data_IF_769942331427
#
_entry.id   IF_769942331427
#
_cell.length_a   1.000
_cell.length_b   1.000
_cell.length_c   1.000
_cell.angle_alpha   90.00
_cell.angle_beta   90.00
_cell.angle_gamma   90.00
#
_symmetry.space_group_name_H-M   'P 1'
#
loop_
_entity.id
_entity.type
_entity.pdbx_description
1 polymer ?
#
# COMPACT_ATOMS: atom_id res chain seq x y z
N UNK A 1 8.21 22.20 0.31
CA UNK A 1 8.68 21.04 1.26
C UNK A 1 9.07 19.58 0.56
N UNK A 2 8.84 19.59 -0.64
CA UNK A 2 9.38 18.84 -2.10
C UNK A 2 11.23 19.35 -2.21
N UNK A 3 11.33 21.04 -1.74
CA UNK A 3 12.52 21.49 -2.34
C UNK A 3 13.46 20.63 -1.33
N UNK A 4 13.24 20.62 -0.07
CA UNK A 4 14.65 19.97 0.91
C UNK A 4 14.29 18.78 0.39
N UNK A 5 13.71 17.92 -0.16
CA UNK A 5 13.92 16.22 -0.31
C UNK A 5 14.70 16.25 -1.92
N UNK A 6 14.44 17.36 -2.75
CA UNK A 6 15.34 17.42 -4.10
C UNK A 6 16.19 17.83 -4.27
N UNK A 7 16.91 18.93 -3.12
CA UNK A 7 18.11 19.83 -3.55
C UNK A 7 18.73 19.75 -1.54
N UNK A 8 19.46 18.23 -1.86
CA UNK A 8 19.99 18.23 -0.56
C UNK A 8 21.14 19.16 0.25
N UNK A 9 21.43 19.91 -0.56
CA UNK A 9 22.51 20.97 0.41
C UNK A 9 22.04 22.24 0.41
N UNK A 10 22.08 23.23 1.14
CA UNK A 10 22.11 24.56 0.89
C UNK A 10 22.30 25.47 0.17
N UNK A 11 23.71 25.38 -0.60
CA UNK A 11 24.10 25.76 -2.12
C UNK A 11 22.83 25.19 -3.03
N UNK A 12 22.18 24.12 -3.19
CA UNK A 12 21.49 23.87 -4.35
C UNK A 12 20.03 24.72 -4.21
N UNK A 13 19.56 24.43 -2.69
CA UNK A 13 18.41 25.12 -2.75
C UNK A 13 18.52 26.48 -2.82
N UNK A 14 19.99 27.58 -2.35
CA UNK A 14 20.31 28.60 -2.81
C UNK A 14 20.01 29.02 -4.22
N UNK A 15 20.54 28.29 -5.00
CA UNK A 15 20.57 27.81 -6.73
C UNK A 15 19.35 28.06 -7.33
N UNK A 16 18.54 27.28 -6.30
CA UNK A 16 16.86 27.20 -7.45
C UNK A 16 16.03 28.53 -6.86
N UNK A 17 16.80 29.06 -5.53
CA UNK A 17 16.03 30.30 -5.51
C UNK A 17 16.52 31.64 -5.99
N UNK A 18 17.79 31.79 -6.22
CA UNK A 18 18.44 32.43 -7.18
C UNK A 18 18.15 32.41 -8.62
N UNK A 19 18.14 31.29 -9.83
CA UNK A 19 17.97 31.34 -10.85
C UNK A 19 16.36 31.17 -10.89
N UNK A 20 15.49 30.75 -10.50
CA UNK A 20 14.34 30.89 -10.57
C UNK A 20 14.04 29.61 -11.04
N UNK A 21 12.91 28.98 -11.63
CA UNK A 21 11.84 28.06 -12.35
C UNK A 21 12.93 27.68 -13.49
N UNK A 22 14.17 28.42 -13.85
CA UNK A 22 14.36 27.84 -15.92
C UNK A 22 15.15 26.78 -15.59
N UNK A 23 15.53 25.90 -15.18
CA UNK A 23 16.11 24.65 -15.35
C UNK A 23 14.68 23.95 -14.87
N UNK A 24 14.46 22.98 -15.99
CA UNK A 24 13.97 21.47 -16.13
C UNK A 24 14.35 21.15 -15.32
N UNK A 25 13.12 20.90 -14.41
CA UNK A 25 13.78 19.85 -13.06
C UNK A 25 14.61 18.61 -13.55
N UNK A 26 15.39 17.71 -13.40
CA UNK A 26 16.11 16.85 -13.80
C UNK A 26 15.51 15.78 -12.36
N UNK A 27 14.03 16.10 -12.28
CA UNK A 27 13.56 14.76 -11.83
C UNK A 27 14.37 13.14 -12.20
N UNK A 28 14.66 12.13 -10.83
CA UNK A 28 15.21 11.16 -11.36
C UNK A 28 14.83 10.68 -12.68
N UNK A 29 15.30 10.68 -13.53
CA UNK A 29 15.14 9.93 -14.94
C UNK A 29 14.03 9.17 -14.78
N UNK A 30 13.16 9.28 -15.09
CA UNK A 30 11.65 7.91 -14.76
C UNK A 30 12.23 7.18 -15.44
N UNK A 31 12.44 5.58 -15.17
CA UNK A 31 12.73 4.81 -16.51
C UNK A 31 11.61 4.55 -17.41
N UNK A 32 10.33 5.50 -17.47
CA UNK A 32 9.42 5.40 -18.84
C UNK A 32 9.51 5.75 -19.69
N UNK A 33 9.54 5.50 -21.11
CA UNK A 33 9.63 6.24 -21.93
C UNK A 33 8.31 6.47 -22.26
N UNK A 34 8.44 8.37 -22.53
CA UNK A 34 6.92 8.83 -22.80
C UNK A 34 6.37 8.58 -24.00
N UNK A 35 5.06 8.18 -24.22
CA UNK A 35 4.53 8.29 -25.43
C UNK A 35 4.07 6.77 -25.62
N UNK A 36 3.94 5.40 -24.98
CA UNK A 36 3.51 4.31 -25.39
C UNK A 36 2.01 4.55 -24.60
N UNK A 37 1.11 4.03 -24.68
CA UNK A 37 -0.01 4.13 -23.64
C UNK A 37 -0.13 2.26 -23.42
N UNK A 38 -0.12 1.41 -22.04
CA UNK A 38 -0.13 0.38 -21.88
C UNK A 38 -1.06 0.22 -21.41
N UNK A 39 -1.87 -1.09 -21.47
CA UNK A 39 -3.30 -1.43 -21.15
C UNK A 39 -2.92 -2.61 -20.39
N UNK A 40 -3.60 -2.93 -19.17
CA UNK A 40 -3.88 -3.94 -18.83
C UNK A 40 -4.73 -4.97 -19.27
N UNK A 41 -3.88 -6.48 -19.49
CA UNK A 41 -4.36 -7.51 -20.17
C UNK A 41 -5.70 -7.95 -19.59
N UNK A 42 -6.65 -7.86 -20.69
CA UNK A 42 -7.89 -8.75 -20.15
C UNK A 42 -7.93 -9.85 -19.90
N UNK A 43 -8.10 -10.45 -18.62
CA UNK A 43 -8.02 -12.08 -18.10
C UNK A 43 -9.44 -11.92 -17.99
N UNK A 44 -10.16 -13.17 -18.55
CA UNK A 44 -11.86 -13.55 -17.65
C UNK A 44 -11.42 -13.76 -16.26
N UNK A 45 -12.20 -13.04 -15.46
CA UNK A 45 -12.68 -13.78 -14.09
C UNK A 45 -12.97 -14.92 -14.47
N UNK A 46 -12.05 -15.91 -13.74
CA UNK A 46 -12.31 -17.21 -13.52
C UNK A 46 -13.35 -17.72 -11.97
N UNK A 47 -14.13 -18.02 -12.02
CA UNK A 47 -14.58 -18.49 -10.98
C UNK A 47 -13.88 -19.18 -9.31
N UNK A 48 -13.72 -18.29 -8.74
CA UNK A 48 -12.74 -19.02 -7.74
C UNK A 48 -14.02 -19.85 -6.45
N UNK A 49 -13.06 -20.75 -5.79
CA UNK A 49 -14.01 -21.71 -5.06
C UNK A 49 -14.63 -20.54 -4.02
N UNK A 50 -15.44 -20.61 -2.98
CA UNK A 50 -16.58 -19.35 -2.56
C UNK A 50 -15.67 -18.98 -1.10
N UNK A 51 -15.00 -20.04 -0.57
CA UNK A 51 -14.03 -19.67 0.74
C UNK A 51 -12.92 -19.94 1.09
N UNK A 52 -12.30 -18.97 1.18
CA UNK A 52 -10.96 -18.58 2.23
C UNK A 52 -10.83 -19.29 3.17
N UNK A 53 -10.01 -19.81 3.34
CA UNK A 53 -9.47 -20.94 4.43
C UNK A 53 -8.08 -20.39 5.35
N UNK A 54 -7.18 -20.16 4.58
CA UNK A 54 -6.09 -19.65 5.12
C UNK A 54 -5.12 -18.66 4.06
N UNK A 55 -5.28 -17.02 4.91
CA UNK A 55 -4.95 -15.99 4.05
C UNK A 55 -3.73 -15.35 4.78
N UNK A 56 -2.35 -15.48 3.86
CA UNK A 56 -1.27 -14.58 3.99
C UNK A 56 -1.92 -12.65 3.57
N UNK A 57 -1.89 -12.66 5.16
CA UNK A 57 -2.37 -11.05 5.07
C UNK A 57 -1.30 -9.86 5.46
N UNK A 58 -0.24 -8.96 4.37
CA UNK A 58 0.91 -8.50 4.72
C UNK A 58 0.49 -6.85 4.66
N UNK A 59 0.67 -5.86 5.92
CA UNK A 59 -0.12 -4.92 6.61
C UNK A 59 -0.85 -4.97 7.53
N UNK A 60 -1.20 -5.70 8.06
CA UNK A 60 -1.95 -6.17 9.01
C UNK A 60 -2.43 -4.61 10.14
N UNK A 61 -0.97 -4.11 10.31
CA UNK A 61 -0.95 -2.94 11.36
C UNK A 61 -1.53 -1.63 10.57
N UNK A 62 -1.84 -1.78 9.10
CA UNK A 62 -1.65 -0.42 8.64
C UNK A 62 -3.52 0.11 8.76
N UNK A 63 -3.76 1.14 8.21
CA UNK A 63 -5.10 1.39 8.55
C UNK A 63 -6.16 1.08 7.83
N UNK A 64 -5.96 0.17 6.04
CA UNK A 64 -6.73 -0.32 5.91
C UNK A 64 -6.45 -1.84 5.96
N UNK A 65 -5.58 -2.24 6.80
CA UNK A 65 -5.12 -3.50 6.34
C UNK A 65 -5.65 -4.46 8.39
N UNK A 66 -5.69 -3.33 8.91
CA UNK A 66 -6.57 -3.60 10.47
C UNK A 66 -8.10 -4.06 9.89
N UNK A 67 -8.49 -2.70 9.64
CA UNK A 67 -10.27 -3.49 8.77
C UNK A 67 -10.25 -4.72 7.64
N UNK A 68 -9.47 -4.65 7.00
CA UNK A 68 -9.81 -5.97 6.45
C UNK A 68 -9.17 -7.12 7.07
N UNK A 69 -8.62 -7.14 8.09
CA UNK A 69 -8.31 -8.01 9.18
C UNK A 69 -9.38 -8.64 10.08
N UNK A 70 -10.32 -7.06 10.41
CA UNK A 70 -11.23 -7.30 11.04
C UNK A 70 -12.59 -7.97 10.55
N UNK A 71 -12.91 -7.42 8.62
CA UNK A 71 -14.02 -8.33 7.89
C UNK A 71 -13.82 -9.41 7.94
N UNK A 72 -11.88 -9.68 7.41
CA UNK A 72 -12.23 -11.58 7.24
C UNK A 72 -11.92 -12.61 8.55
N UNK A 73 -11.79 -11.83 9.99
CA UNK A 73 -12.59 -12.24 11.54
C UNK A 73 -13.54 -12.39 11.50
N UNK A 74 -14.36 -11.68 11.05
CA UNK A 74 -15.82 -11.08 11.56
C UNK A 74 -16.87 -12.32 10.56
N UNK A 75 -16.07 -11.90 9.60
CA UNK A 75 -17.07 -12.39 8.14
C UNK A 75 -16.82 -14.13 7.30
N UNK A 76 -16.12 -14.61 7.66
CA UNK A 76 -15.43 -15.68 7.59
C UNK A 76 -14.72 -16.64 8.62
N UNK A 77 -14.60 -18.05 8.27
CA UNK A 77 -13.93 -19.13 8.94
C UNK A 77 -12.59 -19.26 8.96
N UNK A 78 -11.61 -18.52 8.11
CA UNK A 78 -10.04 -17.93 7.48
C UNK A 78 -9.23 -18.09 8.94
N UNK A 79 -8.20 -18.73 8.42
CA UNK A 79 -6.92 -18.95 9.63
C UNK A 79 -6.37 -18.14 8.87
N UNK A 80 -5.65 -17.01 9.66
CA UNK A 80 -5.03 -15.17 8.99
C UNK A 80 -3.87 -15.39 9.46
N UNK A 81 -2.56 -15.75 8.50
CA UNK A 81 -0.92 -14.97 9.06
C UNK A 81 -1.13 -14.04 8.96
N UNK A 82 -0.47 -12.98 9.61
CA UNK A 82 0.13 -11.93 9.38
C UNK A 82 1.51 -11.91 9.47
N UNK A 83 1.79 -11.05 8.73
CA UNK A 83 3.63 -10.79 8.53
C UNK A 83 3.78 -9.35 9.02
N UNK A 84 4.34 -9.33 10.59
CA UNK A 84 4.43 -8.41 11.43
C UNK A 84 5.75 -8.27 11.74
N UNK A 85 6.53 -6.93 11.18
CA UNK A 85 7.75 -6.30 11.77
C UNK A 85 7.77 -5.70 13.39
N UNK A 86 8.86 -6.64 14.00
CA UNK A 86 9.52 -6.43 15.04
C UNK A 86 10.71 -6.82 15.71
N UNK A 87 10.32 -7.07 17.00
CA UNK A 87 11.93 -8.01 18.01
C UNK A 87 11.56 -9.44 18.24
N UNK A 88 10.30 -9.40 17.92
CA UNK A 88 9.71 -11.23 18.14
C UNK A 88 8.34 -11.17 17.71
N UNK A 89 7.28 -12.65 17.88
CA UNK A 89 6.22 -12.89 17.74
C UNK A 89 5.41 -12.25 18.54
N UNK A 90 5.99 -12.22 19.71
CA UNK A 90 5.54 -11.60 21.43
C UNK A 90 5.18 -10.28 20.61
N UNK A 91 6.12 -9.78 20.28
CA UNK A 91 6.13 -7.99 20.43
C UNK A 91 4.80 -7.86 18.77
N UNK A 92 5.03 -8.46 17.89
CA UNK A 92 3.99 -8.34 17.05
C UNK A 92 2.79 -8.80 17.12
N UNK A 93 2.53 -9.79 17.92
CA UNK A 93 1.22 -9.88 18.70
C UNK A 93 0.53 -9.36 19.21
N UNK A 94 1.30 -8.56 20.43
CA UNK A 94 0.59 -7.53 21.40
C UNK A 94 0.36 -6.40 20.21
N UNK A 95 0.99 -5.91 19.37
CA UNK A 95 0.92 -4.77 18.63
C UNK A 95 -0.56 -5.12 17.79
N UNK A 96 -0.58 -6.11 17.03
CA UNK A 96 -1.62 -6.02 16.67
C UNK A 96 -2.57 -6.15 17.39
N UNK A 97 -3.12 -6.85 18.44
CA UNK A 97 -3.77 -6.86 19.27
C UNK A 97 -3.88 -5.34 20.32
N UNK A 98 -3.44 -4.72 20.47
CA UNK A 98 -3.71 -3.06 20.35
C UNK A 98 -4.02 -2.57 19.84
N UNK A 99 -3.78 -2.71 18.10
CA UNK A 99 -4.93 -1.85 17.10
C UNK A 99 -6.02 -2.54 16.66
N UNK A 100 -6.24 -3.82 17.22
CA UNK A 100 -7.36 -4.45 17.11
C UNK A 100 -8.45 -3.75 18.19
N UNK A 101 -7.77 -3.68 19.08
CA UNK A 101 -8.33 -3.15 20.28
C UNK A 101 -8.54 -1.48 20.13
N UNK A 102 -8.00 -0.94 19.56
CA UNK A 102 -7.83 0.96 19.52
C UNK A 102 -8.89 1.30 18.15
N UNK A 103 -9.27 0.06 17.67
CA UNK A 103 -10.19 0.52 16.16
C UNK A 103 -11.67 0.09 17.44
N UNK A 104 -11.26 -1.14 17.79
CA UNK A 104 -12.97 -1.92 17.84
C UNK A 104 -13.70 -2.46 19.05
N UNK A 105 -12.65 -1.48 20.21
CA UNK A 105 -13.27 -1.77 21.83
C UNK A 105 -14.74 -1.42 22.07
N UNK A 106 -15.13 -0.36 20.96
CA UNK A 106 -16.12 0.45 21.44
C UNK A 106 -17.23 -0.65 21.04
N UNK A 107 -17.48 -1.89 19.90
CA UNK A 107 -17.95 -3.10 19.48
C UNK A 107 -17.62 -4.11 19.89
N UNK A 108 -16.79 -4.60 20.54
CA UNK A 108 -16.09 -6.06 20.76
C UNK A 108 -15.64 -5.75 22.43
N UNK A 109 -15.66 -6.67 23.13
CA UNK A 109 -15.60 -6.94 24.40
C UNK A 109 -13.75 -7.15 24.09
N UNK A 110 -13.13 -7.28 25.41
CA UNK A 110 -11.86 -7.67 25.14
C UNK A 110 -11.46 -9.36 25.33
N UNK A 111 -12.33 -10.06 26.05
CA UNK A 111 -12.48 -10.97 25.21
C UNK A 111 -12.81 -11.78 23.65
N UNK A 112 -13.68 -11.52 22.84
CA UNK A 112 -13.96 -10.81 21.72
C UNK A 112 -12.52 -10.91 20.99
N UNK A 113 -12.21 -9.69 21.06
CA UNK A 113 -10.64 -9.50 20.58
C UNK A 113 -9.85 -10.72 20.58
N UNK A 114 -9.73 -11.37 21.69
CA UNK A 114 -8.79 -12.47 22.09
C UNK A 114 -9.23 -13.64 21.48
N UNK A 115 -10.31 -14.04 21.07
CA UNK A 115 -10.59 -14.99 20.52
C UNK A 115 -9.99 -15.12 19.07
N UNK A 116 -10.70 -13.36 18.48
CA UNK A 116 -9.84 -13.53 17.20
C UNK A 116 -8.81 -13.65 17.06
N UNK A 117 -7.76 -13.46 17.99
CA UNK A 117 -6.11 -13.37 18.06
C UNK A 117 -5.89 -15.37 18.20
N UNK A 118 -6.55 -15.76 18.52
CA UNK A 118 -7.01 -17.62 18.15
C UNK A 118 -6.54 -18.04 17.11
N UNK A 119 -7.28 -17.12 15.93
CA UNK A 119 -7.71 -17.60 14.58
C UNK A 119 -6.19 -16.72 13.86
N UNK A 120 -5.41 -16.07 14.53
CA UNK A 120 -4.22 -15.53 13.83
C UNK A 120 -2.68 -15.67 14.18
N UNK A 121 -2.18 -16.39 13.27
CA UNK A 121 -1.18 -16.49 13.28
C UNK A 121 -0.20 -15.48 13.02
N UNK A 122 1.26 -15.20 13.75
CA UNK A 122 2.06 -14.23 13.66
C UNK A 122 3.41 -14.64 13.12
N UNK A 123 4.04 -14.27 11.83
CA UNK A 123 5.24 -13.93 11.53
C UNK A 123 5.77 -12.91 12.12
N UNK A 124 7.15 -12.92 12.38
CA UNK A 124 8.13 -12.04 12.57
C UNK A 124 8.68 -11.64 11.40
N UNK A 125 8.95 -10.70 10.09
CA UNK A 125 9.33 -10.29 9.52
C UNK A 125 8.80 -9.41 8.56
N UNK A 126 10.07 -9.19 7.44
CA UNK A 126 10.07 -8.11 6.52
C UNK A 126 9.94 -8.04 5.39
N UNK A 127 8.69 -7.55 4.04
CA UNK A 127 8.49 -8.02 2.86
C UNK A 127 9.94 -7.50 2.02
N UNK A 128 10.55 -6.61 2.67
CA UNK A 128 12.27 -5.98 2.01
C UNK A 128 13.39 -6.73 1.95
N UNK A 129 12.97 -7.82 2.85
CA UNK A 129 14.22 -8.88 3.54
C UNK A 129 13.93 -10.44 2.49
N UNK A 130 15.33 -10.74 2.19
CA UNK A 130 15.16 -12.21 1.66
C UNK A 130 14.54 -12.45 2.25
N UNK A 131 13.64 -14.19 1.26
CA UNK A 131 12.30 -15.04 2.07
C UNK A 131 11.60 -14.01 3.41
N UNK A 132 11.41 -12.91 3.19
CA UNK A 132 10.90 -12.04 4.26
C UNK A 132 10.81 -11.93 5.74
N UNK A 133 12.64 -12.38 5.40
CA UNK A 133 13.51 -12.26 6.65
C UNK A 133 13.20 -13.66 7.64
N UNK A 134 12.53 -14.23 7.16
CA UNK A 134 12.23 -15.96 7.61
C UNK A 134 13.22 -16.76 7.42
N UNK A 135 13.54 -17.79 8.29
CA UNK A 135 14.32 -19.04 7.42
C UNK A 135 13.52 -19.68 6.58
N UNK A 136 14.60 -20.34 5.81
CA UNK A 136 13.88 -21.20 4.54
C UNK A 136 13.01 -22.46 4.83
N UNK A 137 12.79 -22.82 6.48
CA UNK A 137 12.04 -23.86 6.51
C UNK A 137 10.63 -23.06 6.70
N UNK A 138 10.55 -21.82 7.59
CA UNK A 138 9.75 -20.83 7.88
C UNK A 138 8.92 -20.65 6.77
N UNK A 139 9.70 -19.75 5.72
CA UNK A 139 8.99 -19.41 4.21
C UNK A 139 8.19 -20.47 3.27
N UNK A 140 8.65 -21.58 3.41
CA UNK A 140 8.38 -22.72 2.57
C UNK A 140 7.23 -23.31 3.32
N UNK A 141 7.31 -23.56 4.61
CA UNK A 141 6.16 -23.70 5.88
C UNK A 141 4.55 -22.45 5.23
N UNK A 142 5.29 -21.64 5.39
CA UNK A 142 4.05 -20.50 4.92
C UNK A 142 3.55 -20.68 3.82
N UNK A 143 4.27 -21.09 2.61
CA UNK A 143 3.99 -21.16 1.62
C UNK A 143 2.87 -22.39 1.10
N UNK A 144 3.37 -23.35 2.05
CA UNK A 144 2.81 -24.30 1.74
C UNK A 144 1.21 -24.20 2.97
N UNK A 145 1.00 -23.74 3.66
CA UNK A 145 0.12 -23.26 4.67
C UNK A 145 -1.31 -22.58 4.19
N UNK A 146 -0.74 -21.24 3.26
CA UNK A 146 -1.70 -20.42 2.70
C UNK A 146 -2.03 -20.71 2.03
N UNK A 147 -3.74 -20.28 1.09
CA UNK A 147 -4.10 -20.22 -0.19
C UNK A 147 -4.41 -18.77 -0.74
N UNK A 148 -4.19 -18.11 0.28
CA UNK A 148 -4.39 -16.38 -0.75
C UNK A 148 -3.73 -15.57 -0.06
N UNK A 149 -2.48 -14.48 -0.68
CA UNK A 149 -1.82 -13.54 -0.51
C UNK A 149 -3.06 -12.47 -0.22
N UNK A 150 -3.20 -11.43 1.21
CA UNK A 150 -3.47 -10.37 0.68
C UNK A 150 -2.56 -9.09 0.82
N UNK A 151 -1.98 -8.25 -0.05
CA UNK A 151 -0.83 -7.08 0.31
C UNK A 151 -1.63 -5.87 0.41
N UNK A 152 -1.55 -5.62 1.24
CA UNK A 152 -2.03 -4.01 1.80
C UNK A 152 -0.64 -3.35 2.36
N UNK A 153 0.09 -4.02 2.30
CA UNK A 153 1.44 -2.89 3.14
C UNK A 153 2.51 -2.18 2.05
N UNK A 154 2.35 -0.88 2.54
CA UNK A 154 2.95 0.50 1.90
C UNK A 154 3.40 1.33 2.62
N UNK A 155 4.37 1.96 2.28
CA UNK A 155 4.72 2.88 2.67
C UNK A 155 4.26 4.00 2.23
N UNK A 156 2.86 4.90 3.53
CA UNK A 156 2.49 5.96 2.57
C UNK A 156 3.01 7.33 2.57
N UNK A 157 4.06 7.19 2.83
CA UNK A 157 4.70 9.17 3.32
C UNK A 157 4.12 9.74 1.97
N UNK A 158 3.92 11.27 1.60
CA UNK A 158 3.98 11.57 0.45
C UNK A 158 5.15 12.21 0.70
N UNK A 159 6.20 12.53 1.26
CA UNK A 159 7.33 13.18 1.05
C UNK A 159 8.66 12.22 1.64
N UNK A 160 9.54 12.21 1.34
CA UNK A 160 10.73 11.27 1.69
C UNK A 160 11.68 10.99 0.19
N UNK A 161 12.99 10.56 0.74
CA UNK A 161 13.83 9.68 -0.22
C UNK A 161 13.01 8.99 -1.27
N UNK A 162 12.98 8.97 -2.48
CA UNK A 162 12.51 8.02 -2.98
C UNK A 162 13.24 6.28 -3.40
N UNK A 163 14.01 6.14 -2.56
CA UNK A 163 15.12 5.06 -2.41
C UNK A 163 14.53 4.13 -1.70
N UNK A 164 13.75 5.04 -0.13
CA UNK A 164 13.19 4.02 0.58
C UNK A 164 11.91 3.80 0.16
N UNK A 165 10.78 4.78 -0.52
CA UNK A 165 9.60 3.94 -1.59
C UNK A 165 10.06 2.93 -2.48
N UNK A 166 11.16 3.23 -2.82
CA UNK A 166 11.56 1.84 -4.20
C UNK A 166 11.45 0.66 -3.41
N UNK A 167 12.33 0.59 -1.73
CA UNK A 167 12.93 -0.40 -1.25
C UNK A 167 11.90 -1.16 -0.66
N UNK A 168 10.45 -0.55 0.16
CA UNK A 168 9.89 -1.14 0.39
C UNK A 168 8.66 -1.33 -0.37
N UNK A 169 8.16 -0.44 -1.57
CA UNK A 169 6.89 -0.36 -2.08
C UNK A 169 6.91 -1.65 -3.51
N UNK A 170 8.23 -1.41 -4.37
CA UNK A 170 8.84 -1.82 -5.43
C UNK A 170 9.23 -3.25 -5.14
N UNK A 171 10.43 -3.54 -4.48
CA UNK A 171 11.39 -4.49 -3.99
C UNK A 171 10.12 -5.56 -3.23
N UNK A 172 9.71 -4.83 -2.52
CA UNK A 172 8.99 -6.22 -1.47
C UNK A 172 7.67 -6.32 -2.33
N UNK A 173 6.97 -5.39 -2.93
CA UNK A 173 6.03 -6.20 -3.74
C UNK A 173 6.19 -7.19 -5.02
N UNK A 174 7.80 -6.78 -5.66
CA UNK A 174 8.55 -8.56 -6.70
C UNK A 174 8.47 -9.79 -5.33
N UNK A 175 8.83 -9.02 -4.37
CA UNK A 175 8.71 -10.41 -3.67
C UNK A 175 8.04 -11.44 -3.03
N UNK A 176 6.91 -10.42 -2.71
CA UNK A 176 5.29 -10.92 -2.88
C UNK A 176 4.97 -12.11 -4.00
N UNK A 177 5.02 -11.37 -5.17
CA UNK A 177 4.59 -11.78 -6.54
C UNK A 177 5.46 -12.91 -6.81
N UNK A 178 7.15 -12.81 -6.38
CA UNK A 178 7.93 -13.99 -6.76
C UNK A 178 7.33 -15.51 -5.47
N UNK A 179 7.06 -15.34 -4.65
CA UNK A 179 6.40 -15.83 -3.50
C UNK A 179 5.06 -16.52 -3.69
N UNK A 180 4.19 -15.50 -4.64
CA UNK A 180 3.03 -16.23 -5.18
C UNK A 180 3.14 -16.80 -6.09
N UNK A 181 4.34 -16.33 -6.88
CA UNK A 181 4.57 -17.23 -8.20
C UNK A 181 4.69 -19.20 -7.78
N UNK A 182 5.75 -18.82 -6.88
CA UNK A 182 6.74 -20.17 -6.14
C UNK A 182 5.26 -21.21 -5.80
N UNK A 183 4.45 -20.55 -5.09
CA UNK A 183 3.69 -21.49 -4.27
C UNK A 183 2.18 -21.19 -5.34
N UNK A 184 2.20 -20.68 -6.02
CA UNK A 184 0.51 -20.86 -7.39
C UNK A 184 -0.57 -19.95 -6.69
N UNK A 185 -0.17 -19.02 -5.52
CA UNK A 185 -0.88 -18.52 -4.86
C UNK A 185 -1.69 -17.62 -5.54
N UNK A 186 -2.87 -17.00 -5.30
CA UNK A 186 -3.89 -15.80 -5.87
C UNK A 186 -3.34 -14.37 -5.03
N UNK A 187 -2.64 -13.35 -5.72
CA UNK A 187 -2.46 -11.96 -5.33
C UNK A 187 -3.34 -11.57 -5.07
N UNK A 188 -3.74 -10.61 -3.93
CA UNK A 188 -4.85 -9.39 -3.79
C UNK A 188 -3.69 -8.01 -3.23
N UNK A 189 -3.39 -7.22 -4.36
CA UNK A 189 -2.35 -5.99 -4.40
C UNK A 189 -3.44 -4.85 -4.42
N UNK A 190 -3.60 -4.27 -2.79
CA UNK A 190 -4.21 -2.97 -2.55
C UNK A 190 -3.75 -1.71 -3.50
N UNK A 191 -3.73 -0.96 -4.24
CA UNK A 191 -2.88 -0.52 -4.91
C UNK A 191 -3.80 1.30 -5.03
N UNK A 192 -3.16 2.46 -5.53
CA UNK A 192 -4.24 3.66 -5.47
C UNK A 192 -4.80 4.08 -6.85
N UNK A 193 -5.81 4.71 -6.30
CA UNK A 193 -6.33 5.39 -7.40
C UNK A 193 -5.23 6.74 -8.34
N UNK A 194 -4.74 7.07 -7.00
CA UNK A 194 -4.06 8.47 -7.68
C UNK A 194 -2.50 8.08 -8.66
N UNK A 195 -2.74 6.77 -8.84
CA UNK A 195 -1.67 6.14 -10.16
C UNK A 195 -2.49 6.71 -11.11
N UNK A 196 -3.96 7.22 -11.67
CA UNK A 196 -4.21 7.93 -13.01
C UNK A 196 -3.30 8.91 -13.37
N UNK A 197 -3.08 9.65 -12.28
CA UNK A 197 -2.31 10.41 -12.47
C UNK A 197 -3.36 12.31 -12.14
N UNK A 198 -2.80 13.26 -12.38
CA UNK A 198 -3.28 14.41 -12.70
C UNK A 198 -3.16 15.30 -13.49
N UNK A 199 -2.27 14.82 -14.22
CA UNK A 199 -2.07 15.56 -15.42
C UNK A 199 -1.42 14.88 -16.38
N UNK A 200 -1.38 14.86 -17.88
CA UNK A 200 -0.17 14.49 -19.13
C UNK A 200 0.32 15.28 -19.20
N UNK A 201 1.86 15.22 -19.42
CA UNK A 201 2.42 16.66 -19.91
C UNK A 201 2.72 17.05 -21.76
N UNK A 202 2.10 18.22 -22.22
CA UNK A 202 2.36 18.54 -23.31
C UNK A 202 0.86 17.91 -24.17
N UNK A 203 -0.31 17.81 -23.41
CA UNK A 203 -1.55 17.93 -23.44
C UNK A 203 -2.40 18.96 -22.27
N UNK A 204 -3.39 19.13 -23.23
CA UNK A 204 -4.70 19.70 -22.24
C UNK A 204 -6.02 19.09 -22.12
N UNK A 205 -6.13 18.21 -23.30
CA UNK A 205 -7.17 17.35 -23.58
C UNK A 205 -7.28 16.29 -22.22
N UNK A 206 -8.52 16.18 -22.29
CA UNK A 206 -8.97 14.98 -20.80
C UNK A 206 -8.91 14.09 -21.83
N UNK A 207 -8.08 13.29 -20.76
CA UNK A 207 -7.86 11.70 -21.32
C UNK A 207 -8.68 10.98 -19.57
N UNK A 208 -9.14 9.76 -20.77
CA UNK A 208 -10.20 8.89 -19.76
C UNK A 208 -9.28 7.72 -19.04
N UNK A 209 -9.03 7.39 -18.12
CA UNK A 209 -8.10 6.52 -17.33
C UNK A 209 -9.41 5.76 -16.72
N UNK A 210 -9.27 4.19 -16.96
CA UNK A 210 -9.80 2.89 -16.38
C UNK A 210 -9.12 1.81 -16.11
N UNK A 211 -9.93 1.09 -15.09
CA UNK A 211 -9.58 -0.11 -15.06
C UNK A 211 -8.47 -0.86 -15.83
N UNK A 212 -8.99 -0.74 -17.36
CA UNK A 212 -7.87 -1.48 -18.30
C UNK A 212 -6.70 -0.28 -18.85
N UNK A 213 -6.28 0.57 -18.01
CA UNK A 213 -5.36 1.33 -18.68
C UNK A 213 -3.87 1.24 -16.97
N UNK A 214 -3.33 1.11 -17.41
CA UNK A 214 -1.86 1.12 -16.67
C UNK A 214 -1.26 2.72 -16.54
N UNK A 215 -0.83 2.75 -18.12
CA UNK A 215 0.04 3.50 -18.32
C UNK A 215 -0.64 4.44 -19.23
N UNK A 216 -1.63 6.16 -19.40
CA UNK A 216 -1.65 6.94 -20.54
C UNK A 216 -0.82 8.29 -20.78
N UNK A 217 0.33 7.99 -20.09
CA UNK A 217 1.17 8.90 -20.50
C UNK A 217 1.33 10.49 -18.97
N UNK A 218 0.59 9.98 -17.84
CA UNK A 218 0.95 10.34 -16.52
C UNK A 218 2.11 10.86 -16.00
N UNK A 219 2.00 12.11 -15.58
CA UNK A 219 3.79 12.37 -14.63
C UNK A 219 3.54 12.14 -13.43
N UNK A 220 4.42 11.40 -13.11
CA UNK A 220 4.76 10.81 -11.23
C UNK A 220 6.20 11.75 -10.83
N UNK A 221 6.49 12.32 -11.70
CA UNK A 221 7.78 13.38 -10.82
C UNK A 221 7.67 14.08 -9.54
N UNK A 222 6.53 14.48 -9.13
CA UNK A 222 5.86 15.47 -7.76
C UNK A 222 5.83 14.91 -7.12
N UNK A 223 5.10 13.46 -7.23
CA UNK A 223 5.04 12.08 -6.01
C UNK A 223 5.72 11.06 -5.81
N UNK A 224 6.62 10.63 -4.74
CA UNK A 224 7.35 9.81 -4.85
C UNK A 224 6.16 8.21 -4.56
N UNK A 225 5.23 8.43 -3.87
CA UNK A 225 4.73 7.14 -3.37
C UNK A 225 3.54 7.22 -4.16
N UNK A 226 3.07 7.70 -5.66
CA UNK A 226 2.17 7.59 -6.19
C UNK A 226 3.40 6.84 -7.46
N UNK A 227 4.44 7.25 -7.69
CA UNK A 227 5.34 6.66 -8.67
C UNK A 227 5.36 5.51 -7.75
N UNK A 228 6.15 5.17 -6.86
CA UNK A 228 6.47 3.53 -6.39
C UNK A 228 5.13 2.90 -6.89
N UNK A 229 3.64 3.02 -6.61
CA UNK A 229 2.75 2.54 -6.44
C UNK A 229 2.18 1.70 -8.06
N UNK A 230 2.54 2.70 -8.75
CA UNK A 230 2.66 2.63 -9.99
C UNK A 230 3.75 1.65 -10.49
N UNK A 231 4.86 1.88 -9.97
CA UNK A 231 6.19 0.97 -10.17
C UNK A 231 5.94 -0.22 -9.80
N UNK A 232 5.43 -1.02 -8.35
CA UNK A 232 4.35 -1.55 -7.96
C UNK A 232 3.85 -2.11 -9.05
N UNK A 233 2.68 -1.55 -9.32
CA UNK A 233 1.12 -2.35 -10.61
C UNK A 233 2.18 -2.55 -12.11
N UNK A 234 2.97 -2.14 -12.55
CA UNK A 234 4.04 -2.84 -13.63
C UNK A 234 4.83 -3.71 -13.42
N UNK A 235 5.16 -3.90 -12.53
CA UNK A 235 5.39 -5.39 -12.40
C UNK A 235 4.20 -6.40 -12.00
N UNK A 236 3.82 -5.92 -11.39
CA UNK A 236 2.61 -7.61 -11.41
C UNK A 236 1.74 -7.07 -12.59
N UNK A 237 1.50 -6.46 -13.17
CA UNK A 237 0.78 -6.59 -14.89
C UNK A 237 1.83 -7.07 -15.70
N UNK A 238 3.17 -6.65 -15.77
CA UNK A 238 4.47 -7.79 -15.91
C UNK A 238 3.85 -9.43 -15.51
N UNK A 239 3.98 -9.71 -14.25
CA UNK A 239 3.74 -10.71 -13.85
C UNK A 239 2.52 -11.56 -14.06
N UNK A 240 1.25 -10.94 -14.25
CA UNK A 240 0.02 -11.56 -14.78
C UNK A 240 0.38 -11.93 -16.11
N UNK A 241 1.67 -11.31 -17.30
CA UNK A 241 1.34 -11.96 -18.43
C UNK A 241 1.77 -13.49 -18.41
N UNK A 242 2.60 -13.68 -17.21
CA UNK A 242 3.52 -14.95 -17.36
C UNK A 242 2.88 -16.16 -15.96
N UNK A 243 1.63 -15.56 -15.89
CA UNK A 243 0.50 -16.30 -15.07
C UNK A 243 0.53 -16.54 -13.90
N UNK A 244 1.07 -15.20 -13.06
CA UNK A 244 0.61 -14.84 -11.68
C UNK A 244 -0.53 -14.47 -11.90
N UNK A 245 -1.57 -15.29 -10.72
CA UNK A 245 -3.23 -14.87 -10.66
C UNK A 245 -2.98 -13.95 -9.68
N UNK A 246 -3.16 -12.62 -10.17
CA UNK A 246 -3.29 -11.29 -9.65
C UNK A 246 -4.33 -10.51 -9.81
N UNK A 247 -4.98 -9.95 -8.95
CA UNK A 247 -6.00 -8.84 -8.69
C UNK A 247 -5.24 -7.96 -7.75
N UNK A 248 -5.57 -6.69 -8.86
CA UNK A 248 -5.16 -5.15 -8.56
C UNK A 248 -6.53 -3.98 -8.04
N UNK A 249 -6.65 -3.79 -6.79
CA UNK A 249 -7.59 -2.80 -5.94
C UNK A 249 -6.74 -1.39 -5.83
N UNK A 250 -7.56 -0.38 -6.36
CA UNK A 250 -6.86 0.58 -7.31
C UNK A 250 -8.08 1.67 -6.42
N UNK A 251 -7.78 2.02 -4.53
CA UNK A 251 -8.43 2.32 -3.56
C UNK A 251 -8.48 3.94 -3.54
N UNK A 252 -9.33 4.84 -3.19
CA UNK A 252 -9.71 6.30 -3.36
C UNK A 252 -9.00 6.96 -1.97
N UNK A 253 -9.77 7.34 -1.64
CA UNK A 253 -9.15 8.27 -0.11
C UNK A 253 -9.95 7.56 1.03
N UNK A 254 -9.19 7.09 1.46
CA UNK A 254 -9.36 6.38 2.98
C UNK A 254 -9.69 7.52 3.90
N UNK A 255 -11.18 6.72 4.65
CA UNK A 255 -11.93 8.83 5.50
C UNK A 255 -12.45 7.38 6.75
N UNK A 256 -12.68 8.22 7.58
CA UNK A 256 -12.97 7.36 8.98
C UNK A 256 -14.48 5.91 8.77
N UNK A 257 -14.69 5.10 9.26
CA UNK A 257 -15.71 4.56 9.19
C UNK A 257 -16.84 5.06 8.80
N UNK A 258 -17.82 4.67 8.28
CA UNK A 258 -18.90 4.88 8.07
C UNK A 258 -19.69 4.66 9.52
N UNK A 259 -19.82 3.57 10.56
CA UNK A 259 -20.30 3.15 11.18
C UNK A 259 -20.03 4.28 12.69
N UNK A 260 -18.88 4.87 12.48
CA UNK A 260 -18.77 5.52 13.97
C UNK A 260 -17.47 6.57 14.45
N UNK A 261 -17.07 7.32 12.28
CA UNK A 261 -16.61 7.98 12.45
C UNK A 261 -14.95 7.57 12.73
N UNK A 262 -14.59 6.67 13.16
CA UNK A 262 -12.98 6.04 14.10
C UNK A 262 -12.76 5.85 12.66
N UNK A 263 -11.56 6.57 12.53
CA UNK A 263 -9.97 7.52 11.78
C UNK A 263 -8.89 6.79 12.43
N UNK A 264 -7.94 6.93 11.40
CA UNK A 264 -6.47 6.23 11.54
C UNK A 264 -5.86 7.32 12.90
N UNK A 265 -5.05 5.89 13.63
CA UNK A 265 -4.16 6.92 14.93
C UNK A 265 -3.67 7.82 14.57
N UNK A 266 -3.05 7.99 13.47
CA UNK A 266 -1.81 9.12 13.22
C UNK A 266 -2.61 10.31 12.41
N UNK A 267 -4.12 10.70 13.19
CA UNK A 267 -4.89 11.54 11.77
C UNK A 267 -4.26 12.85 11.68
N UNK A 268 -3.05 13.01 12.50
CA UNK A 268 -2.53 14.65 12.14
C UNK A 268 -1.41 14.29 11.11
N UNK A 269 -1.27 13.08 10.42
CA UNK A 269 -0.55 12.92 9.15
C UNK A 269 -1.09 12.88 8.38
N UNK A 270 -2.54 12.92 8.19
CA UNK A 270 -3.44 12.80 6.82
C UNK A 270 -4.02 14.16 6.57
N UNK A 271 -2.94 14.39 4.88
CA UNK A 271 -3.07 15.16 4.54
C UNK A 271 -4.61 15.88 4.19
N UNK A 272 -5.85 14.77 3.62
CA UNK A 272 -7.28 15.09 3.74
C UNK A 272 -7.84 15.73 4.91
N UNK A 273 -7.38 15.57 6.02
CA UNK A 273 -7.70 15.60 7.48
C UNK A 273 -7.05 16.76 7.84
N UNK A 274 -6.05 17.45 7.32
CA UNK A 274 -5.20 18.36 7.63
C UNK A 274 -5.82 19.75 6.90
N UNK A 275 -5.89 19.23 5.77
CA UNK A 275 -7.12 20.37 4.54
C UNK A 275 -8.44 20.86 5.07
N UNK A 276 -9.45 19.79 5.33
CA UNK A 276 -10.02 20.14 6.34
C UNK A 276 -10.17 20.88 7.42
N UNK A 277 -9.09 20.52 8.65
CA UNK A 277 -8.75 21.06 9.96
C UNK A 277 -8.55 22.45 9.57
N UNK A 278 -7.42 22.89 7.94
CA UNK A 278 -7.21 24.50 7.85
C UNK A 278 -8.31 25.20 7.38
N UNK A 279 -8.83 24.47 6.87
CA UNK A 279 -10.19 25.25 6.00
C UNK A 279 -11.44 25.73 7.25
N UNK A 280 -11.61 24.67 8.29
CA UNK A 280 -12.15 25.15 9.38
C UNK A 280 -12.05 25.97 10.60
N UNK A 281 -10.31 25.88 10.71
CA UNK A 281 -9.74 26.69 11.67
C UNK A 281 -9.78 28.58 10.93
N UNK A 282 -9.44 28.60 9.23
CA UNK A 282 -10.13 30.04 8.85
C UNK A 282 -10.89 30.91 9.18
N UNK A 283 -12.27 29.87 9.12
CA UNK A 283 -13.55 30.40 9.47
C UNK A 283 -13.84 30.13 11.22
N UNK A 284 -12.87 30.41 11.49
CA UNK A 284 -12.81 30.57 13.40
C UNK A 284 -13.48 29.04 14.25
N UNK A 285 -13.51 28.04 13.38
CA UNK A 285 -14.09 27.05 14.26
C UNK A 285 -12.77 26.07 14.59
N UNK A 286 -13.24 25.31 15.97
CA UNK A 286 -12.22 24.38 16.22
C UNK A 286 -12.88 22.86 15.82
N UNK A 287 -11.60 21.72 14.90
CA UNK A 287 -12.11 20.17 14.88
C UNK A 287 -11.61 19.92 16.37
N UNK A 288 -12.26 18.93 17.07
CA UNK A 288 -11.60 18.66 18.09
C UNK A 288 -11.48 16.98 17.56
#
# INVERSE_FOLDING_TARGET
MKDFYTYRSFEDLSRKIEVGTQQEEAGAKSSFTLGTRIPVPVIPVQGRPAQLKSVLLLGATGFLGIHLLHELLSSTSAELTCLIRGKSEKSGRNRLREKLNFYYSTLYSLEEIDQWMNRIHILNGDVTEELFGLTPTEFQTLGGAVDTVIHTAALVKHYGFYEEFEHVNVHGTRRVADFCKEFCLPLHYVSTLSVSGTHIPNTSEIQIFTEKDLYIGQDYSYNVYVRSKFEAESILVKELSQGLDVSIYRVGNLTGRYTDGKFQENIQENMFYLSLKALVSMEGGTLK
#
